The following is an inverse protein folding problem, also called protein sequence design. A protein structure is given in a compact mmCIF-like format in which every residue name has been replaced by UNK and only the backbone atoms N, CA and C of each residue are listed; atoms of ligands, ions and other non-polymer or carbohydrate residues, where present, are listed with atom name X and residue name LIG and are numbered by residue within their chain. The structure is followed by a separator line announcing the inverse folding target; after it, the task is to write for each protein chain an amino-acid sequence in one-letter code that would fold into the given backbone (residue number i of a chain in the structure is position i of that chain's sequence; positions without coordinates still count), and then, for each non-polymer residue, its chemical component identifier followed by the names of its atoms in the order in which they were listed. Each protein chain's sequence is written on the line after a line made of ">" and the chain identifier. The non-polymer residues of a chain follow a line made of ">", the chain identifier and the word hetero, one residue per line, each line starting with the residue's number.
data_IF_132530217377
#
_entry.id   IF_132530217377
#
_cell.length_a   1.000
_cell.length_b   1.000
_cell.length_c   1.000
_cell.angle_alpha   90.00
_cell.angle_beta   90.00
_cell.angle_gamma   90.00
#
_symmetry.space_group_name_H-M   'P 1'
#
loop_
_entity.id
_entity.type
_entity.pdbx_description
1 polymer ?
#
# COMPACT_ATOMS: atom_id res chain seq x y z
N UNK A 1 -3.38 33.95 -59.11
CA UNK A 1 -5.10 34.27 -58.76
C UNK A 1 -5.16 35.60 -58.08
N UNK A 2 -5.68 36.55 -58.93
CA UNK A 2 -6.07 37.50 -58.42
C UNK A 2 -7.10 37.89 -57.66
N UNK A 3 -7.38 37.52 -56.32
CA UNK A 3 -8.71 37.47 -55.90
C UNK A 3 -9.59 38.91 -55.72
N UNK A 4 -11.05 39.10 -55.93
CA UNK A 4 -11.80 39.95 -55.99
C UNK A 4 -11.71 40.84 -55.05
N UNK A 5 -11.85 42.20 -54.74
CA UNK A 5 -11.94 42.86 -53.70
C UNK A 5 -13.33 42.40 -52.49
N UNK A 6 -14.06 41.70 -53.04
CA UNK A 6 -15.38 41.82 -52.54
C UNK A 6 -14.62 40.18 -51.45
N UNK A 7 -13.86 39.07 -52.48
CA UNK A 7 -13.17 37.97 -51.74
C UNK A 7 -12.21 38.26 -50.66
N UNK A 8 -11.72 39.39 -51.19
CA UNK A 8 -10.71 40.19 -50.38
C UNK A 8 -11.22 40.53 -48.46
N UNK A 9 -12.40 41.33 -48.97
CA UNK A 9 -12.86 41.91 -47.64
C UNK A 9 -13.81 40.30 -46.27
N UNK A 10 -14.13 39.84 -47.53
CA UNK A 10 -14.90 38.74 -46.39
C UNK A 10 -13.83 37.20 -45.67
N UNK A 11 -12.35 37.48 -46.76
CA UNK A 11 -11.91 36.35 -46.35
C UNK A 11 -11.16 37.65 -44.80
N UNK A 12 -10.90 38.88 -44.63
CA UNK A 12 -9.99 39.80 -43.74
C UNK A 12 -11.79 39.47 -42.42
N UNK A 13 -12.71 39.29 -43.00
CA UNK A 13 -13.89 39.76 -42.07
C UNK A 13 -14.01 37.98 -41.24
N UNK A 14 -13.98 36.93 -41.86
CA UNK A 14 -13.92 35.29 -41.35
C UNK A 14 -12.89 34.64 -40.88
N UNK A 15 -11.72 34.91 -41.52
CA UNK A 15 -10.35 34.38 -41.26
C UNK A 15 -10.21 34.29 -39.83
N UNK A 16 -9.77 35.62 -39.26
CA UNK A 16 -9.63 35.65 -38.05
C UNK A 16 -9.84 35.46 -36.62
N UNK A 17 -11.50 35.73 -36.72
CA UNK A 17 -12.62 35.17 -35.58
C UNK A 17 -12.50 33.35 -36.11
N UNK A 18 -12.85 33.01 -36.99
CA UNK A 18 -12.07 31.32 -36.84
C UNK A 18 -11.00 30.79 -36.28
N UNK A 19 -9.89 31.25 -36.69
CA UNK A 19 -8.67 30.93 -36.24
C UNK A 19 -8.47 31.61 -34.38
N UNK A 20 -9.26 32.72 -33.78
CA UNK A 20 -9.50 32.58 -32.71
C UNK A 20 -10.36 31.63 -31.88
N UNK A 21 -11.04 31.44 -32.60
CA UNK A 21 -12.04 30.14 -31.95
C UNK A 21 -11.26 28.69 -32.40
N UNK A 22 -11.20 28.39 -33.14
CA UNK A 22 -9.86 26.91 -33.06
C UNK A 22 -8.60 27.44 -32.29
N UNK A 23 -8.58 28.25 -31.89
CA UNK A 23 -7.38 28.57 -31.09
C UNK A 23 -7.84 28.20 -29.37
N UNK A 24 -8.71 29.05 -29.11
CA UNK A 24 -9.59 28.90 -27.98
C UNK A 24 -10.05 27.58 -27.86
N UNK A 25 -10.56 27.05 -28.63
CA UNK A 25 -10.71 25.19 -28.56
C UNK A 25 -9.76 24.58 -27.79
N UNK A 26 -8.63 24.81 -28.51
CA UNK A 26 -7.89 23.59 -28.87
C UNK A 26 -6.96 24.31 -27.19
N UNK A 27 -7.04 25.61 -27.01
CA UNK A 27 -6.24 25.95 -25.42
C UNK A 27 -7.51 25.50 -24.51
N UNK A 28 -8.57 25.95 -24.55
CA UNK A 28 -9.75 25.21 -23.36
C UNK A 28 -9.35 23.48 -23.23
N UNK A 29 -9.11 22.92 -24.18
CA UNK A 29 -9.00 21.44 -24.43
C UNK A 29 -7.72 20.68 -23.68
N UNK A 30 -6.66 21.39 -24.02
CA UNK A 30 -5.74 21.30 -23.52
C UNK A 30 -5.37 21.27 -21.78
N UNK A 31 -5.62 22.57 -21.62
CA UNK A 31 -6.25 23.07 -20.31
C UNK A 31 -6.82 22.26 -19.57
N UNK A 32 -8.05 21.59 -20.08
CA UNK A 32 -9.12 20.44 -19.55
C UNK A 32 -8.13 19.36 -19.12
N UNK A 33 -7.36 18.89 -20.12
CA UNK A 33 -6.90 17.61 -19.73
C UNK A 33 -5.63 17.99 -19.03
N UNK A 34 -5.13 18.59 -19.00
CA UNK A 34 -3.86 19.18 -18.25
C UNK A 34 -4.23 18.65 -16.26
N UNK A 35 -5.41 19.36 -16.24
CA UNK A 35 -6.48 19.01 -14.78
C UNK A 35 -6.70 17.68 -14.60
N UNK A 36 -7.55 17.37 -15.46
CA UNK A 36 -7.92 15.97 -15.47
C UNK A 36 -6.68 14.83 -14.86
N UNK A 37 -5.57 14.93 -15.76
CA UNK A 37 -4.66 13.85 -15.42
C UNK A 37 -3.78 14.33 -14.20
N UNK A 38 -3.78 15.89 -13.65
CA UNK A 38 -3.02 16.44 -12.43
C UNK A 38 -3.80 15.57 -11.35
N UNK A 39 -5.72 15.98 -11.51
CA UNK A 39 -6.56 15.54 -10.49
C UNK A 39 -6.41 13.49 -10.46
N UNK A 40 -6.22 13.30 -11.16
CA UNK A 40 -6.42 11.81 -10.96
C UNK A 40 -5.16 11.27 -10.92
N UNK A 41 -3.65 12.13 -11.17
CA UNK A 41 -2.51 11.47 -10.30
C UNK A 41 -2.81 11.73 -9.01
N UNK A 42 -3.20 13.04 -8.38
CA UNK A 42 -3.19 13.81 -6.87
C UNK A 42 -3.73 12.86 -5.99
N UNK A 43 -5.14 11.83 -6.73
CA UNK A 43 -6.20 11.02 -5.95
C UNK A 43 -5.67 9.46 -5.69
N UNK A 44 -4.92 9.33 -6.76
CA UNK A 44 -4.02 7.94 -6.71
C UNK A 44 -2.92 8.20 -5.44
N UNK A 45 -1.76 9.20 -5.71
CA UNK A 45 -1.27 9.47 -4.63
C UNK A 45 -1.55 9.42 -3.38
N UNK A 46 -3.06 10.48 -3.33
CA UNK A 46 -3.57 10.16 -1.38
C UNK A 46 -4.13 9.00 -1.10
N UNK A 47 -4.57 8.52 -2.05
CA UNK A 47 -5.08 6.92 -1.42
C UNK A 47 -4.24 5.69 -1.55
N UNK A 48 -2.98 6.14 -1.94
CA UNK A 48 -1.46 5.50 -1.38
C UNK A 48 -0.95 5.96 0.28
N UNK A 49 -0.97 7.40 0.08
CA UNK A 49 -0.87 7.79 1.65
C UNK A 49 -1.79 8.00 2.29
N UNK A 50 -2.94 7.37 2.17
CA UNK A 50 -4.14 7.22 2.91
C UNK A 50 -4.31 5.22 3.22
N UNK A 51 -4.03 4.77 2.51
CA UNK A 51 -3.79 2.81 2.62
C UNK A 51 -1.96 2.95 3.66
N UNK A 52 -1.21 4.21 3.29
CA UNK A 52 0.02 3.65 4.27
C UNK A 52 -0.09 4.07 5.78
N UNK A 53 -0.70 5.03 5.90
CA UNK A 53 -1.48 5.85 7.45
C UNK A 53 -1.99 4.37 8.29
N UNK A 54 -3.69 4.23 7.24
CA UNK A 54 -3.94 3.30 7.91
C UNK A 54 -3.25 1.96 8.99
N UNK A 55 -2.45 1.30 7.37
CA UNK A 55 -1.39 -0.15 7.68
C UNK A 55 -0.40 0.51 8.92
N UNK A 56 0.17 1.51 9.22
CA UNK A 56 0.78 1.93 10.24
C UNK A 56 0.38 1.97 11.71
N UNK A 57 -1.34 2.62 11.29
CA UNK A 57 -1.97 3.32 12.61
C UNK A 57 -2.42 1.48 13.15
N UNK A 58 -3.05 1.08 12.55
CA UNK A 58 -3.90 -0.75 12.67
C UNK A 58 -2.15 -1.21 13.51
N UNK A 59 -1.06 -1.40 12.61
CA UNK A 59 -0.09 -1.69 13.45
C UNK A 59 0.67 -1.35 14.48
N UNK A 60 0.32 -0.33 14.67
CA UNK A 60 1.02 0.28 16.10
C UNK A 60 -0.70 -0.19 17.30
N UNK A 61 -1.60 -0.26 16.96
CA UNK A 61 -2.53 -0.60 17.20
C UNK A 61 -2.37 -2.22 18.12
N UNK A 62 -1.98 -2.98 17.39
CA UNK A 62 -1.40 -4.58 17.72
C UNK A 62 -0.31 -4.00 17.95
N UNK A 63 0.76 -3.44 18.11
CA UNK A 63 2.10 -3.62 19.18
C UNK A 63 1.99 -3.01 20.50
N UNK A 64 0.79 -2.35 20.38
CA UNK A 64 -0.28 -1.63 21.99
C UNK A 64 -0.35 -2.59 22.32
N UNK A 65 -1.24 -3.09 21.97
CA UNK A 65 -2.46 -4.73 22.11
C UNK A 65 -1.51 -5.38 23.50
N UNK A 66 -0.08 -5.78 22.59
CA UNK A 66 0.74 -6.71 23.58
C UNK A 66 1.79 -5.79 24.32
N UNK A 67 2.05 -4.70 24.68
CA UNK A 67 3.20 -3.81 25.33
C UNK A 67 2.95 -4.13 26.42
N UNK A 68 2.13 -4.65 27.10
CA UNK A 68 2.24 -4.89 28.53
C UNK A 68 2.65 -6.19 29.06
N UNK A 69 2.46 -7.06 27.58
CA UNK A 69 3.53 -8.48 27.74
C UNK A 69 4.87 -8.33 27.68
N UNK A 70 5.38 -7.16 27.01
CA UNK A 70 6.66 -7.19 26.04
C UNK A 70 7.19 -6.12 27.91
N UNK A 71 6.51 -5.69 28.08
CA UNK A 71 7.61 -4.45 29.21
C UNK A 71 7.40 -5.14 31.06
N UNK A 72 6.03 -5.58 31.37
CA UNK A 72 6.13 -6.27 32.53
C UNK A 72 6.20 -7.72 32.55
N UNK A 73 7.57 -8.20 33.34
CA UNK A 73 8.39 -9.40 33.39
C UNK A 73 7.76 -10.04 34.79
N UNK A 74 6.74 -9.41 35.74
CA UNK A 74 5.67 -10.32 36.32
C UNK A 74 4.93 -11.24 35.88
N UNK A 75 4.27 -10.61 34.73
CA UNK A 75 3.31 -11.81 33.83
C UNK A 75 3.59 -12.97 33.64
N UNK A 76 4.94 -13.57 33.91
CA UNK A 76 5.27 -14.42 33.95
C UNK A 76 6.83 -14.86 32.81
N UNK A 77 6.68 -16.33 32.61
CA UNK A 77 8.28 -16.14 31.58
C UNK A 77 8.06 -15.52 30.14
N UNK A 78 9.17 -15.65 29.71
CA UNK A 78 9.39 -15.01 28.21
C UNK A 78 8.45 -15.54 27.31
N UNK A 79 8.33 -16.63 27.84
CA UNK A 79 7.39 -18.17 26.67
C UNK A 79 6.31 -17.89 26.79
N UNK A 80 5.70 -17.88 28.43
CA UNK A 80 4.45 -17.69 28.40
C UNK A 80 3.64 -16.28 28.27
N UNK A 81 4.67 -15.34 27.80
CA UNK A 81 4.27 -13.54 27.44
C UNK A 81 3.94 -13.75 26.56
N UNK A 82 4.82 -14.50 25.58
CA UNK A 82 4.85 -14.50 23.97
C UNK A 82 3.69 -15.74 23.11
N UNK A 83 3.24 -16.83 24.04
CA UNK A 83 1.95 -17.68 23.60
C UNK A 83 0.95 -16.57 23.81
N UNK A 84 0.83 -15.73 25.30
CA UNK A 84 -0.46 -14.60 25.12
C UNK A 84 -0.48 -13.51 23.92
N UNK A 85 0.43 -13.41 23.90
CA UNK A 85 0.67 -11.80 22.65
C UNK A 85 0.36 -12.68 21.38
N UNK A 86 0.75 -14.09 20.95
CA UNK A 86 -0.08 -15.13 19.53
C UNK A 86 -1.17 -15.28 19.84
N UNK A 87 -1.61 -15.14 20.64
CA UNK A 87 -3.26 -15.39 20.97
C UNK A 87 -4.09 -14.06 20.50
N UNK A 88 -3.42 -13.00 21.17
CA UNK A 88 -4.26 -11.57 21.06
C UNK A 88 -3.44 -11.18 19.43
N UNK A 89 -2.87 -11.56 18.84
CA UNK A 89 -2.28 -11.00 17.77
C UNK A 89 -3.10 -11.77 16.36
N UNK A 90 -3.47 -13.10 16.80
CA UNK A 90 -4.19 -13.93 15.78
C UNK A 90 -5.51 -13.59 15.78
N UNK A 91 -5.97 -13.13 16.50
CA UNK A 91 -7.35 -12.48 16.73
C UNK A 91 -7.80 -11.07 16.04
N UNK A 92 -6.37 -10.18 15.83
CA UNK A 92 -6.83 -8.77 15.19
C UNK A 92 -7.23 -8.97 13.94
N UNK A 93 -8.05 -8.02 13.54
CA UNK A 93 -8.69 -7.88 12.23
C UNK A 93 -9.26 -6.90 12.28
N UNK A 94 -8.79 -5.87 10.86
CA UNK A 94 -9.04 -4.65 10.25
C UNK A 94 -9.97 -4.63 9.13
N UNK A 95 -10.47 -3.39 8.55
CA UNK A 95 -11.17 -3.21 7.69
C UNK A 95 -9.95 -3.52 6.47
N UNK A 96 -9.86 -3.72 5.54
CA UNK A 96 -8.97 -3.40 4.23
C UNK A 96 -9.72 -3.50 2.95
N UNK A 97 -10.30 -1.95 2.61
CA UNK A 97 -11.41 -1.68 1.85
C UNK A 97 -12.28 -2.64 1.12
N UNK A 98 -12.65 -3.62 2.46
CA UNK A 98 -13.81 -4.29 1.86
C UNK A 98 -13.03 -5.73 2.08
N UNK A 99 -12.29 -6.11 2.23
CA UNK A 99 -11.54 -7.33 2.60
C UNK A 99 -11.20 -7.55 4.34
N UNK A 100 -10.97 -8.25 4.86
CA UNK A 100 -10.77 -8.31 5.79
C UNK A 100 -8.90 -8.66 6.23
N UNK A 101 -8.44 -7.47 6.73
CA UNK A 101 -7.02 -7.66 6.77
C UNK A 101 -6.91 -8.38 8.10
N UNK A 102 -5.37 -8.87 8.77
CA UNK A 102 -5.05 -9.42 9.45
C UNK A 102 -3.86 -9.37 9.42
N UNK A 103 -3.03 -9.77 10.58
CA UNK A 103 -1.79 -9.57 11.32
C UNK A 103 -1.05 -10.69 11.26
N UNK A 104 0.19 -10.84 10.78
CA UNK A 104 1.39 -12.13 10.78
C UNK A 104 2.42 -11.62 11.45
N UNK A 105 3.18 -12.80 11.88
CA UNK A 105 4.85 -12.13 12.58
C UNK A 105 5.51 -13.06 12.50
N UNK A 106 6.88 -12.77 12.23
CA UNK A 106 8.17 -13.71 11.61
C UNK A 106 8.94 -13.35 12.75
N UNK A 107 10.01 -14.28 12.81
CA UNK A 107 11.44 -13.69 13.72
C UNK A 107 12.42 -13.07 12.26
N UNK A 108 13.16 -13.05 12.83
CA UNK A 108 14.20 -12.11 12.13
C UNK A 108 15.01 -12.82 10.95
N UNK A 109 15.12 -14.44 11.23
CA UNK A 109 15.26 -15.30 10.64
C UNK A 109 14.11 -15.69 9.18
N UNK A 110 13.16 -15.47 9.43
CA UNK A 110 11.79 -15.65 8.56
C UNK A 110 10.96 -17.01 9.27
N UNK A 111 11.10 -17.19 10.19
CA UNK A 111 10.33 -18.69 10.41
C UNK A 111 9.06 -17.56 11.32
N UNK A 112 7.73 -18.29 11.06
CA UNK A 112 6.61 -17.84 11.12
C UNK A 112 6.10 -17.98 12.47
N UNK A 113 5.70 -16.97 13.25
CA UNK A 113 5.50 -17.11 14.98
C UNK A 113 4.11 -17.24 15.02
N UNK A 114 3.40 -16.02 14.42
CA UNK A 114 1.64 -15.83 14.86
C UNK A 114 1.31 -15.47 13.13
N UNK A 115 -0.09 -16.48 12.70
CA UNK A 115 -0.36 -15.95 11.70
C UNK A 115 -2.03 -16.15 11.87
N UNK A 116 -2.51 -14.60 11.25
CA UNK A 116 -4.37 -14.21 11.20
C UNK A 116 -5.17 -15.26 11.12
N UNK A 117 -5.16 -15.49 9.70
CA UNK A 117 -5.64 -16.82 9.30
C UNK A 117 -5.13 -18.21 8.87
N UNK A 118 -3.76 -18.01 8.90
CA UNK A 118 -3.38 -20.05 8.71
C UNK A 118 -2.30 -20.15 9.57
N UNK A 119 -2.30 -20.23 10.45
CA UNK A 119 -2.13 -21.23 11.82
C UNK A 119 -0.67 -22.24 11.44
N UNK A 120 -1.54 -22.86 10.02
CA UNK A 120 -0.50 -24.03 9.31
C UNK A 120 0.90 -23.74 8.93
N UNK A 121 1.31 -22.51 8.54
CA UNK A 121 2.45 -21.92 8.57
C UNK A 121 3.40 -21.16 9.50
N UNK A 122 2.79 -21.16 11.15
CA UNK A 122 3.44 -21.02 12.03
C UNK A 122 4.67 -22.01 12.41
N UNK A 123 6.18 -21.70 12.71
CA UNK A 123 7.08 -22.85 12.75
C UNK A 123 7.74 -22.93 11.20
N UNK A 124 7.28 -22.41 10.29
CA UNK A 124 8.05 -22.40 9.10
C UNK A 124 8.58 -21.71 8.99
N UNK A 125 9.67 -22.16 8.46
CA UNK A 125 10.60 -20.78 7.53
C UNK A 125 10.31 -20.27 6.15
N UNK A 126 10.04 -19.34 6.03
CA UNK A 126 9.34 -18.83 4.50
C UNK A 126 10.10 -17.69 4.33
N UNK A 127 11.58 -17.16 4.61
CA UNK A 127 12.55 -16.22 4.40
C UNK A 127 12.68 -16.13 2.56
N UNK A 128 12.53 -17.59 2.49
CA UNK A 128 13.09 -18.06 0.66
C UNK A 128 11.36 -17.68 -0.24
N UNK A 129 10.68 -17.65 0.39
CA UNK A 129 9.23 -17.39 0.15
C UNK A 129 9.23 -16.47 -1.43
N UNK A 130 9.08 -16.82 -2.44
CA UNK A 130 8.63 -15.76 -3.70
C UNK A 130 7.02 -15.41 -3.65
N UNK A 131 6.48 -14.56 -4.03
CA UNK A 131 4.80 -13.83 -4.30
C UNK A 131 4.98 -14.15 -5.80
N UNK A 132 3.61 -14.12 -6.54
CA UNK A 132 3.41 -14.39 -7.95
C UNK A 132 4.60 -13.53 -9.13
N UNK A 133 4.78 -12.49 -8.38
CA UNK A 133 5.46 -11.65 -9.40
C UNK A 133 7.29 -12.01 -9.13
N UNK A 134 7.93 -12.67 -8.54
CA UNK A 134 9.43 -13.30 -7.87
C UNK A 134 9.86 -12.34 -6.96
N UNK A 135 8.91 -11.64 -5.77
CA UNK A 135 9.47 -11.00 -4.70
C UNK A 135 9.74 -11.94 -3.58
N UNK A 136 11.16 -11.85 -3.13
CA UNK A 136 10.61 -12.18 -1.56
C UNK A 136 10.47 -11.57 -0.58
N UNK A 137 9.03 -11.48 -0.53
CA UNK A 137 7.95 -11.20 -0.13
C UNK A 137 8.88 -10.91 2.04
N UNK A 138 9.11 -12.27 2.35
CA UNK A 138 9.24 -11.78 3.87
C UNK A 138 10.46 -11.34 4.01
N UNK A 139 11.62 -11.56 3.63
CA UNK A 139 13.04 -10.84 3.54
C UNK A 139 12.93 -9.53 2.96
N UNK A 140 11.96 -8.59 2.05
CA UNK A 140 11.54 -7.53 1.98
C UNK A 140 10.83 -6.69 3.36
N UNK A 141 10.10 -7.84 3.54
CA UNK A 141 9.20 -7.01 5.21
C UNK A 141 10.34 -7.21 5.92
N UNK A 142 11.38 -8.26 6.51
CA UNK A 142 12.37 -8.14 7.33
C UNK A 142 13.30 -6.72 7.20
N UNK A 143 13.56 -6.72 6.02
CA UNK A 143 14.47 -5.71 6.02
C UNK A 143 13.81 -4.58 6.10
N UNK A 144 12.88 -3.98 5.55
CA UNK A 144 12.18 -3.00 5.90
C UNK A 144 11.74 -2.97 7.71
N UNK A 145 11.84 -3.41 8.27
CA UNK A 145 11.29 -3.55 10.01
C UNK A 145 12.38 -3.31 10.31
N UNK A 146 13.33 -3.93 10.08
CA UNK A 146 15.01 -3.67 10.29
C UNK A 146 15.36 -2.51 10.00
N UNK A 147 15.29 -1.75 9.29
CA UNK A 147 15.21 -0.44 8.54
C UNK A 147 14.49 0.68 9.72
N UNK A 148 13.75 0.03 10.88
CA UNK A 148 12.74 1.56 11.72
C UNK A 148 11.50 1.32 10.69
N UNK A 149 10.56 0.20 10.24
CA UNK A 149 9.71 0.24 10.01
C UNK A 149 9.49 0.76 8.14
N UNK A 150 8.81 -0.13 7.45
CA UNK A 150 8.54 0.33 6.01
C UNK A 150 7.31 -0.42 5.28
N UNK A 151 7.06 -0.17 4.20
CA UNK A 151 6.22 -0.65 3.31
C UNK A 151 7.11 -1.71 2.39
N UNK A 152 6.36 -2.47 1.78
CA UNK A 152 6.31 -3.47 1.08
C UNK A 152 5.26 -3.95 -0.03
N UNK A 153 5.53 -3.39 -1.53
CA UNK A 153 4.36 -3.61 -2.39
C UNK A 153 4.76 -5.31 -2.89
N UNK A 154 3.66 -5.93 -3.06
CA UNK A 154 3.88 -7.15 -3.66
C UNK A 154 2.58 -8.25 -4.28
N UNK A 155 2.91 -9.17 -4.98
CA UNK A 155 1.61 -9.81 -5.50
C UNK A 155 1.11 -10.88 -5.29
N UNK A 156 -0.09 -10.86 -4.70
CA UNK A 156 -1.45 -11.72 -4.25
C UNK A 156 -1.92 -12.81 -4.90
N UNK A 157 -2.18 -13.72 -5.02
CA UNK A 157 -3.09 -14.41 -5.38
C UNK A 157 -4.53 -14.19 -5.08
N UNK A 158 -4.99 -13.88 -5.30
CA UNK A 158 -6.75 -14.03 -5.30
C UNK A 158 -7.70 -15.65 -5.23
N UNK A 159 -8.72 -15.67 -5.02
CA UNK A 159 -9.33 -17.30 -5.35
C UNK A 159 -9.88 -17.06 -6.63
N UNK A 160 -9.64 -15.76 -7.53
CA UNK A 160 -10.00 -15.61 -9.05
C UNK A 160 -8.49 -16.49 -10.04
N UNK A 161 -7.55 -16.93 -9.44
CA UNK A 161 -6.65 -17.18 -10.02
C UNK A 161 -5.73 -16.03 -10.82
N UNK A 162 -6.09 -14.49 -10.41
CA UNK A 162 -5.52 -13.26 -10.67
C UNK A 162 -4.66 -12.84 -9.43
N UNK A 163 -3.39 -12.26 -9.69
CA UNK A 163 -2.47 -11.38 -8.92
C UNK A 163 -3.09 -9.96 -8.97
N UNK A 164 -3.61 -9.99 -7.18
CA UNK A 164 -3.84 -8.33 -7.30
C UNK A 164 -2.54 -8.01 -6.69
N UNK A 165 -2.28 -6.53 -6.51
CA UNK A 165 -1.31 -5.87 -5.79
C UNK A 165 -1.50 -6.00 -4.35
N UNK A 166 -0.54 -6.00 -3.66
CA UNK A 166 -1.07 -5.67 -1.72
C UNK A 166 -0.04 -4.38 -1.16
N UNK A 167 -0.59 -3.81 -0.64
CA UNK A 167 0.76 -3.31 0.21
C UNK A 167 0.51 -3.67 1.58
N UNK A 168 2.13 -4.17 2.11
CA UNK A 168 2.21 -4.13 3.41
C UNK A 168 2.97 -3.55 4.28
N UNK A 169 2.84 -2.80 5.32
CA UNK A 169 3.70 -2.51 6.30
C UNK A 169 4.38 -3.72 7.63
N UNK A 170 5.60 -3.15 7.71
CA UNK A 170 6.74 -4.08 8.77
C UNK A 170 7.29 -3.19 9.56
N UNK A 171 6.87 -3.73 11.11
CA UNK A 171 7.73 -3.59 12.10
C UNK A 171 8.60 -3.92 13.14
N UNK A 172 10.07 -3.92 13.49
CA UNK A 172 10.68 -4.68 14.75
C UNK A 172 10.05 -4.30 15.67
N UNK A 173 9.75 -5.57 16.89
CA UNK A 173 9.13 -5.27 18.35
C UNK A 173 10.83 -6.00 18.84
N UNK A 174 11.77 -5.29 19.16
CA UNK A 174 13.33 -5.28 19.16
C UNK A 174 13.79 -6.23 20.19
N UNK A 175 12.70 -5.73 21.28
CA UNK A 175 12.80 -7.04 22.43
C UNK A 175 12.55 -8.31 22.42
N UNK A 176 11.98 -8.86 21.47
CA UNK A 176 11.46 -10.42 21.06
C UNK A 176 11.89 -10.54 19.65
N UNK A 177 12.51 -9.70 18.76
CA UNK A 177 13.67 -10.29 17.70
C UNK A 177 11.97 -10.39 16.70
N UNK A 178 10.69 -9.70 17.03
CA UNK A 178 9.34 -10.08 16.08
C UNK A 178 9.11 -9.12 14.63
N UNK A 179 9.09 -9.84 13.86
CA UNK A 179 8.66 -8.33 12.66
C UNK A 179 7.55 -8.59 12.79
N UNK A 180 6.59 -7.68 13.13
CA UNK A 180 5.04 -7.67 13.03
C UNK A 180 4.54 -6.96 11.60
N UNK A 181 4.10 -7.47 10.88
CA UNK A 181 3.30 -7.19 9.62
C UNK A 181 2.18 -7.59 9.53
N UNK A 182 2.02 -6.16 8.76
CA UNK A 182 -0.12 -6.18 8.29
C UNK A 182 0.17 -6.01 6.93
N UNK A 183 -1.25 -6.87 5.73
CA UNK A 183 -1.26 -7.05 4.84
C UNK A 183 -2.94 -6.72 4.71
#
# INVERSE_FOLDING_TARGET
>A
MNLTIKAKVFLLALVPPVLIAVFLTWFNVSQSNDIGRSAVTDFKQQMEQDAENALSNYLQLAMSSIEHLVNDTSLGSLQERQQRAKQILRQLRFDDSGDVGYLFVYDTEGVSIAHGVNQSLEGKNLYDFQDPNGTYLIRELIDAAQAGGGYVNYGWQNNQDSVAPKLGYAQLLEDWGWVEQLA
#
